data_IF_148501892689
#
_entry.id   IF_148501892689
#
_cell.length_a   1.000
_cell.length_b   1.000
_cell.length_c   1.000
_cell.angle_alpha   90.00
_cell.angle_beta   90.00
_cell.angle_gamma   90.00
#
_symmetry.space_group_name_H-M   'P 1'
#
loop_
_entity.id
_entity.type
_entity.pdbx_description
1 polymer ?
#
# COMPACT_ATOMS: atom_id res chain seq x y z
N UNK A 1 64.35 -0.16 14.99
CA UNK A 1 63.73 0.13 16.34
C UNK A 1 62.61 1.24 16.27
N UNK A 2 61.81 1.35 15.89
CA UNK A 2 60.42 1.15 16.59
C UNK A 2 59.81 2.31 17.13
N UNK A 3 59.66 3.27 15.44
CA UNK A 3 58.43 4.34 15.97
C UNK A 3 57.89 4.65 14.88
N UNK A 4 57.58 4.06 13.82
CA UNK A 4 56.78 4.58 12.98
C UNK A 4 55.42 3.35 12.02
N UNK A 5 55.68 2.64 12.95
CA UNK A 5 54.88 1.25 12.29
C UNK A 5 53.14 1.71 13.61
N UNK A 6 53.14 2.53 14.26
CA UNK A 6 52.24 2.83 15.23
C UNK A 6 51.35 3.72 15.23
N UNK A 7 51.01 4.30 13.89
CA UNK A 7 50.05 5.32 13.43
C UNK A 7 48.95 4.82 12.36
N UNK A 8 48.42 3.81 12.40
CA UNK A 8 47.78 3.04 11.46
C UNK A 8 46.82 1.50 12.35
N UNK A 9 46.74 2.13 12.80
CA UNK A 9 45.83 0.77 13.90
C UNK A 9 44.45 1.75 15.16
N UNK A 10 44.56 2.67 14.75
CA UNK A 10 43.15 3.27 15.66
C UNK A 10 41.76 4.18 14.31
N UNK A 11 41.75 3.20 13.67
CA UNK A 11 39.90 3.74 12.81
C UNK A 11 39.51 1.96 12.41
N UNK A 12 39.18 1.17 13.72
CA UNK A 12 38.48 0.60 14.29
C UNK A 12 37.32 0.49 15.05
N UNK A 13 36.51 0.83 14.85
CA UNK A 13 35.32 0.62 15.71
C UNK A 13 34.55 1.64 16.27
N UNK A 14 34.15 2.60 15.83
CA UNK A 14 32.76 2.93 15.91
C UNK A 14 31.89 2.29 14.72
N UNK A 15 31.75 1.01 14.90
CA UNK A 15 30.91 0.70 14.39
C UNK A 15 29.29 1.05 15.07
N UNK A 16 28.88 2.15 13.90
CA UNK A 16 26.97 2.40 14.37
C UNK A 16 26.18 1.46 15.20
N UNK A 17 25.95 2.21 16.51
CA UNK A 17 24.76 1.59 16.99
C UNK A 17 23.90 1.30 15.81
N UNK A 18 23.34 0.46 15.24
CA UNK A 18 21.86 0.65 14.99
C UNK A 18 21.15 0.35 15.59
N UNK A 19 20.82 1.56 16.68
CA UNK A 19 19.67 1.43 17.10
C UNK A 19 18.24 0.64 15.91
N UNK A 20 18.32 -0.04 16.07
CA UNK A 20 17.21 -1.51 16.17
C UNK A 20 15.89 -0.58 17.28
N UNK A 21 15.09 0.14 16.47
CA UNK A 21 13.73 0.68 17.36
C UNK A 21 13.36 -0.96 17.64
N UNK A 22 12.67 -1.31 18.64
CA UNK A 22 12.35 -2.10 19.00
C UNK A 22 10.77 -2.21 17.80
N UNK A 23 10.94 -3.44 16.98
CA UNK A 23 9.89 -3.77 15.89
C UNK A 23 8.57 -3.67 16.59
N UNK A 24 7.83 -2.71 16.71
CA UNK A 24 6.50 -2.92 16.87
C UNK A 24 5.96 -4.26 15.90
N UNK A 25 5.10 -5.07 16.95
CA UNK A 25 4.47 -6.09 16.01
C UNK A 25 3.06 -5.64 15.31
N UNK A 26 2.66 -6.43 14.22
CA UNK A 26 1.84 -6.06 13.30
C UNK A 26 0.56 -5.95 14.28
N UNK A 27 -0.26 -5.17 14.02
CA UNK A 27 -1.97 -5.31 14.59
C UNK A 27 -2.52 -7.02 14.51
N UNK A 28 -2.95 -7.35 15.61
CA UNK A 28 -3.91 -8.41 15.35
C UNK A 28 -5.45 -8.54 15.10
N UNK A 29 -5.90 -9.45 14.26
CA UNK A 29 -7.10 -8.78 13.68
C UNK A 29 -8.43 -10.34 14.37
N UNK A 30 -9.01 -10.38 15.71
CA UNK A 30 -9.15 -11.52 16.34
C UNK A 30 -10.74 -11.54 15.83
N UNK A 31 -10.90 -12.85 15.53
CA UNK A 31 -12.21 -14.12 15.02
C UNK A 31 -11.87 -13.66 13.94
N UNK A 32 -11.12 -14.04 13.00
CA UNK A 32 -11.11 -14.22 11.61
C UNK A 32 -11.56 -15.59 11.33
N UNK A 33 -11.40 -16.46 11.78
CA UNK A 33 -12.02 -17.84 12.23
C UNK A 33 -13.69 -17.60 11.54
N UNK A 34 -14.25 -16.56 12.16
CA UNK A 34 -16.21 -16.41 11.64
C UNK A 34 -16.16 -15.57 10.42
N UNK A 35 -14.86 -15.63 9.71
CA UNK A 35 -15.30 -15.32 8.34
C UNK A 35 -15.38 -16.90 7.11
N UNK A 36 -15.35 -17.68 7.72
CA UNK A 36 -15.03 -19.01 7.49
C UNK A 36 -16.76 -19.13 6.68
N UNK A 37 -17.33 -18.93 7.24
CA UNK A 37 -19.09 -18.86 6.84
C UNK A 37 -19.39 -18.20 5.66
N UNK A 38 -18.54 -16.90 5.13
CA UNK A 38 -18.63 -16.44 3.98
C UNK A 38 -17.58 -17.44 2.78
N UNK A 39 -18.90 -17.91 1.61
CA UNK A 39 -17.66 -18.18 0.53
C UNK A 39 -17.38 -17.07 -0.04
N UNK A 40 -15.95 -17.39 -0.29
CA UNK A 40 -15.27 -16.11 -0.92
C UNK A 40 -14.89 -16.68 -2.67
N UNK A 41 -15.43 -16.02 -3.78
CA UNK A 41 -15.20 -16.55 -4.56
C UNK A 41 -13.68 -15.81 -5.00
N UNK A 42 -12.75 -16.13 -5.39
CA UNK A 42 -11.60 -15.11 -5.99
C UNK A 42 -11.48 -15.91 -7.31
N UNK A 43 -12.07 -14.36 -7.40
CA UNK A 43 -12.56 -14.31 -9.52
C UNK A 43 -10.74 -13.85 -10.00
N UNK A 44 -10.03 -13.13 -8.90
CA UNK A 44 -8.67 -12.21 -9.62
C UNK A 44 -8.14 -13.23 -10.57
N UNK A 45 -7.42 -12.61 -11.58
CA UNK A 45 -6.23 -12.30 -12.31
C UNK A 45 -5.37 -12.77 -11.37
N UNK A 46 -4.98 -14.29 -11.53
CA UNK A 46 -3.70 -14.89 -10.52
C UNK A 46 -2.31 -13.53 -10.77
N UNK A 47 -1.99 -12.94 -11.18
CA UNK A 47 -0.94 -12.32 -11.32
C UNK A 47 -1.07 -11.16 -10.34
N UNK A 48 -2.21 -10.60 -9.83
CA UNK A 48 -3.16 -10.13 -8.57
C UNK A 48 -2.21 -10.49 -7.15
N UNK A 49 -2.16 -11.60 -7.02
CA UNK A 49 -1.34 -11.91 -5.80
C UNK A 49 0.15 -12.44 -5.47
N UNK A 50 0.40 -12.04 -6.77
CA UNK A 50 2.33 -12.11 -7.46
C UNK A 50 2.86 -10.75 -6.96
N UNK A 51 4.09 -10.90 -6.67
CA UNK A 51 5.23 -9.58 -6.50
C UNK A 51 5.55 -9.22 -8.01
N UNK A 52 5.45 -7.99 -8.18
CA UNK A 52 6.19 -7.64 -9.52
C UNK A 52 6.89 -6.61 -9.39
N UNK A 53 8.19 -6.29 -9.43
CA UNK A 53 8.71 -5.12 -9.94
C UNK A 53 8.77 -4.81 -11.47
N UNK A 54 7.95 -3.51 -11.51
CA UNK A 54 8.01 -2.71 -12.89
C UNK A 54 8.75 -2.29 -13.94
N UNK A 55 9.45 -1.51 -12.89
CA UNK A 55 10.98 -1.21 -13.21
C UNK A 55 12.09 -0.71 -11.88
N UNK A 56 13.26 -1.07 -12.30
CA UNK A 56 14.50 -0.05 -11.60
C UNK A 56 14.78 1.26 -12.32
N UNK A 57 14.89 1.05 -13.36
CA UNK A 57 15.35 2.03 -14.78
C UNK A 57 15.15 3.68 -13.66
N UNK A 58 15.64 4.33 -13.29
CA UNK A 58 15.22 5.66 -13.05
C UNK A 58 14.49 6.35 -14.07
N UNK A 59 14.83 6.05 -15.61
CA UNK A 59 14.54 6.46 -17.00
C UNK A 59 13.17 6.46 -16.98
N UNK A 60 12.28 5.31 -16.41
CA UNK A 60 11.72 4.63 -16.61
C UNK A 60 10.54 5.03 -16.39
N UNK A 61 9.27 4.99 -16.81
CA UNK A 61 7.50 5.77 -16.27
C UNK A 61 7.49 4.46 -15.44
N UNK A 62 8.00 2.93 -15.89
CA UNK A 62 7.37 2.66 -14.54
C UNK A 62 8.40 1.91 -13.24
N UNK A 63 9.56 2.89 -13.23
CA UNK A 63 10.43 3.10 -12.17
C UNK A 63 9.98 3.08 -10.77
N UNK A 64 10.65 2.14 -9.74
CA UNK A 64 9.90 2.06 -8.65
C UNK A 64 8.45 1.84 -7.73
N UNK A 65 7.60 1.51 -9.48
CA UNK A 65 6.57 0.86 -8.62
C UNK A 65 6.54 -0.87 -9.01
N UNK A 66 6.11 -1.00 -8.14
CA UNK A 66 5.96 -2.08 -7.47
C UNK A 66 4.27 -3.05 -6.98
N UNK A 67 3.99 -4.28 -7.38
CA UNK A 67 2.98 -5.39 -6.73
C UNK A 67 3.35 -5.69 -5.63
N UNK A 68 1.97 -5.55 -4.66
CA UNK A 68 2.91 -6.39 -3.35
C UNK A 68 2.22 -7.48 -3.26
N UNK A 69 2.45 -8.46 -3.49
CA UNK A 69 1.98 -9.89 -3.30
C UNK A 69 0.99 -9.98 -2.15
N UNK A 70 0.26 -10.96 -2.16
CA UNK A 70 -0.60 -11.14 -0.74
C UNK A 70 0.20 -11.59 0.46
N UNK A 71 0.57 -12.00 0.06
CA UNK A 71 1.66 -13.00 1.62
C UNK A 71 2.03 -12.13 2.17
N UNK A 72 2.41 -10.77 1.48
CA UNK A 72 3.35 -9.19 2.66
C UNK A 72 2.44 -9.03 4.00
N UNK A 73 1.48 -9.08 4.00
CA UNK A 73 0.49 -9.48 4.87
C UNK A 73 -0.15 -10.53 5.80
N UNK A 74 -0.43 -10.61 6.91
CA UNK A 74 -1.14 -11.95 7.61
C UNK A 74 -2.09 -10.79 8.70
N UNK A 75 -3.23 -10.97 8.53
CA UNK A 75 -4.15 -11.77 7.58
C UNK A 75 -3.74 -11.08 5.65
N UNK A 76 -4.17 -11.99 4.62
CA UNK A 76 -3.91 -11.63 3.60
C UNK A 76 -4.83 -10.08 3.28
N UNK A 77 -5.04 -9.45 2.12
CA UNK A 77 -6.32 -8.60 1.98
C UNK A 77 -7.59 -8.92 1.53
N UNK A 78 -7.64 -10.17 1.06
CA UNK A 78 -8.89 -11.40 0.70
C UNK A 78 -9.14 -11.37 2.04
N UNK A 79 -8.26 -12.03 2.73
CA UNK A 79 -9.04 -13.23 3.94
C UNK A 79 -10.07 -11.78 4.84
N UNK A 80 -8.85 -10.41 4.76
CA UNK A 80 -9.51 -9.17 5.71
C UNK A 80 -10.72 -8.95 5.36
N UNK A 81 -10.92 -8.51 4.25
CA UNK A 81 -11.86 -8.38 3.19
C UNK A 81 -12.93 -9.04 3.75
N UNK A 82 -12.96 -10.64 3.54
CA UNK A 82 -14.01 -11.17 4.20
C UNK A 82 -14.39 -11.19 5.19
N UNK A 83 -13.79 -11.06 6.37
CA UNK A 83 -14.01 -11.09 7.71
C UNK A 83 -14.40 -9.69 7.59
N UNK A 84 -14.17 -9.06 7.37
CA UNK A 84 -14.99 -7.09 7.71
C UNK A 84 -16.16 -6.91 7.09
N UNK A 85 -16.77 -7.71 5.99
CA UNK A 85 -17.66 -8.14 5.12
C UNK A 85 -18.81 -8.82 5.84
N UNK A 86 -18.40 -9.90 7.13
CA UNK A 86 -19.33 -10.32 7.90
C UNK A 86 -19.74 -9.94 9.09
N UNK A 87 -18.90 -8.98 9.65
CA UNK A 87 -18.87 -7.94 10.61
C UNK A 87 -20.08 -7.38 10.21
N UNK A 88 -19.65 -6.27 8.94
CA UNK A 88 -20.59 -5.52 8.45
C UNK A 88 -21.79 -5.99 7.96
N UNK A 89 -21.92 -6.71 7.26
CA UNK A 89 -23.62 -7.06 6.61
C UNK A 89 -23.82 -8.67 7.32
N UNK A 90 -24.74 -8.26 8.46
CA UNK A 90 -25.40 -9.89 9.18
C UNK A 90 -26.56 -10.47 8.13
N UNK A 91 -26.87 -9.75 6.91
CA UNK A 91 -27.56 -10.44 6.00
C UNK A 91 -27.03 -11.08 4.97
N UNK A 92 -25.66 -11.37 5.02
CA UNK A 92 -24.76 -12.14 4.14
C UNK A 92 -24.66 -13.81 4.72
N UNK A 93 -25.30 -13.66 5.96
CA UNK A 93 -25.76 -14.93 6.87
C UNK A 93 -26.97 -15.65 6.00
N UNK A 94 -27.67 -14.96 5.08
CA UNK A 94 -28.66 -15.99 3.98
C UNK A 94 -27.93 -15.63 2.73
N UNK A 95 -26.85 -15.21 1.99
CA UNK A 95 -26.68 -15.22 1.34
C UNK A 95 -25.02 -14.99 0.84
N UNK A 96 -24.33 -15.81 1.18
CA UNK A 96 -23.08 -16.37 2.21
C UNK A 96 -21.87 -16.26 0.72
N UNK A 97 -22.41 -15.14 -0.24
CA UNK A 97 -21.24 -14.84 -1.19
C UNK A 97 -20.62 -13.49 -1.75
N UNK A 98 -20.04 -13.34 -1.56
CA UNK A 98 -18.63 -12.46 -2.12
C UNK A 98 -17.60 -13.39 -3.55
N UNK A 99 -17.74 -11.97 -4.15
CA UNK A 99 -17.29 -12.89 -5.59
C UNK A 99 -15.71 -11.38 -5.15
N UNK A 100 -14.78 -11.89 -5.38
CA UNK A 100 -13.42 -10.82 -5.90
C UNK A 100 -12.71 -10.74 -6.85
N UNK A 101 -13.70 -9.87 -7.37
CA UNK A 101 -12.95 -9.61 -9.32
C UNK A 101 -11.44 -9.04 -9.03
N UNK A 102 -11.18 -8.25 -8.22
CA UNK A 102 -9.89 -7.48 -8.12
C UNK A 102 -9.37 -7.18 -6.61
N UNK A 103 -8.23 -7.37 -6.44
CA UNK A 103 -7.96 -7.04 -4.99
C UNK A 103 -6.44 -7.34 -5.17
N UNK A 104 -5.85 -5.77 -5.33
CA UNK A 104 -4.45 -5.52 -5.70
C UNK A 104 -3.80 -4.50 -5.55
N UNK A 105 -2.89 -4.43 -4.71
CA UNK A 105 -1.82 -3.08 -4.23
C UNK A 105 -0.77 -3.01 -5.04
N UNK A 106 -0.51 -1.76 -5.41
CA UNK A 106 0.79 -0.85 -6.06
C UNK A 106 1.17 0.02 -4.63
N UNK A 107 2.93 -0.44 -4.64
CA UNK A 107 3.39 0.72 -3.94
C UNK A 107 4.23 1.84 -5.03
N UNK A 108 3.91 3.05 -5.44
CA UNK A 108 4.30 3.89 -5.60
C UNK A 108 5.50 4.90 -5.07
N UNK A 109 7.09 4.59 -4.97
CA UNK A 109 7.98 5.38 -4.49
C UNK A 109 8.68 6.37 -5.21
N UNK A 110 7.78 6.48 -6.29
CA UNK A 110 8.71 7.26 -7.70
C UNK A 110 8.86 8.62 -7.39
N UNK A 111 8.19 9.89 -6.66
CA UNK A 111 8.45 10.91 -6.26
C UNK A 111 9.22 11.06 -5.82
N UNK A 112 9.24 10.00 -4.63
CA UNK A 112 10.60 9.97 -3.84
C UNK A 112 12.33 9.87 -4.47
N UNK A 113 11.76 8.26 -4.77
CA UNK A 113 13.30 7.68 -5.37
C UNK A 113 14.22 8.84 -6.39
N UNK A 114 13.14 9.39 -7.07
CA UNK A 114 13.81 10.58 -7.90
C UNK A 114 14.35 12.16 -7.56
N UNK A 115 13.55 12.48 -6.27
CA UNK A 115 13.73 13.57 -5.63
C UNK A 115 15.59 13.06 -4.91
N UNK A 116 15.54 12.05 -4.37
CA UNK A 116 16.60 11.51 -4.09
C UNK A 116 17.99 11.23 -4.30
N UNK A 117 17.52 10.77 -5.46
CA UNK A 117 18.75 10.62 -6.77
C UNK A 117 19.17 11.88 -7.25
N UNK A 118 18.15 12.56 -7.76
CA UNK A 118 18.81 13.65 -8.68
C UNK A 118 19.37 14.76 -7.48
N UNK A 119 19.01 14.85 -6.56
CA UNK A 119 19.62 15.43 -5.10
C UNK A 119 21.23 14.76 -5.30
N UNK A 120 21.37 13.62 -4.46
CA UNK A 120 22.94 12.40 -4.57
C UNK A 120 23.74 13.21 -6.41
N UNK A 121 22.96 13.31 -7.10
CA UNK A 121 23.55 13.45 -8.49
C UNK A 121 24.22 15.23 -8.13
N UNK A 122 23.49 15.71 -8.17
CA UNK A 122 23.69 17.39 -7.80
C UNK A 122 24.57 17.64 -6.88
N UNK A 123 24.51 17.14 -5.73
CA UNK A 123 25.48 17.37 -4.08
C UNK A 123 26.31 16.45 -3.71
N UNK A 124 26.42 15.11 -4.12
CA UNK A 124 27.20 14.27 -3.47
C UNK A 124 27.22 13.50 -2.38
N UNK A 125 27.80 13.16 -2.03
CA UNK A 125 27.41 11.97 -0.73
C UNK A 125 27.00 12.92 0.58
N UNK A 126 27.25 14.29 0.48
CA UNK A 126 27.27 15.08 1.44
C UNK A 126 25.33 15.48 1.61
N UNK A 127 24.90 15.77 0.42
CA UNK A 127 23.61 15.85 0.25
C UNK A 127 22.55 14.67 0.21
N UNK A 128 22.38 13.38 0.36
CA UNK A 128 22.29 12.12 1.03
C UNK A 128 22.24 12.15 2.31
N UNK A 129 23.17 12.48 2.86
CA UNK A 129 23.15 12.29 5.04
C UNK A 129 21.84 13.76 5.13
N UNK A 130 21.75 15.00 4.29
CA UNK A 130 20.34 15.94 4.51
C UNK A 130 19.13 15.32 4.27
N UNK A 131 18.97 13.97 4.12
CA UNK A 131 17.44 12.93 3.39
C UNK A 131 17.17 12.01 4.73
N UNK A 132 18.80 11.69 5.51
CA UNK A 132 18.61 10.38 6.67
C UNK A 132 17.37 10.15 7.56
N UNK A 133 17.26 11.39 7.96
CA UNK A 133 16.20 11.95 9.05
C UNK A 133 14.67 12.24 8.18
N UNK A 134 14.60 12.74 7.16
CA UNK A 134 12.94 12.79 6.64
C UNK A 134 12.20 11.92 6.84
N UNK A 135 11.21 11.94 7.87
CA UNK A 135 9.96 11.84 8.01
C UNK A 135 8.99 11.74 6.94
N UNK A 136 8.14 10.87 5.98
CA UNK A 136 7.20 11.29 4.93
C UNK A 136 6.35 11.84 5.12
N UNK A 137 5.97 12.91 4.17
CA UNK A 137 5.03 13.71 4.00
C UNK A 137 3.70 13.00 4.56
N UNK A 138 2.97 13.39 5.45
CA UNK A 138 1.66 12.82 5.46
C UNK A 138 0.48 13.42 4.89
N UNK A 139 -0.29 12.52 4.81
CA UNK A 139 -1.45 12.65 3.95
C UNK A 139 -2.54 12.13 4.53
N UNK A 140 -3.90 12.20 3.91
CA UNK A 140 -5.35 11.84 3.87
C UNK A 140 -5.55 10.52 3.05
N UNK A 141 -6.39 9.08 3.41
CA UNK A 141 -6.75 8.48 3.08
C UNK A 141 -7.48 8.72 1.83
N UNK A 142 -7.35 8.57 0.72
CA UNK A 142 -8.68 9.14 -0.40
C UNK A 142 -9.32 7.49 -1.23
N UNK A 143 -10.20 7.29 -0.81
CA UNK A 143 -11.10 6.53 -1.84
C UNK A 143 -12.07 6.97 -2.54
N UNK A 144 -11.62 6.16 -3.67
CA UNK A 144 -12.94 6.97 -5.64
C UNK A 144 -13.39 5.97 -5.44
N UNK A 145 -14.60 5.83 -5.72
CA UNK A 145 -15.45 4.68 -7.12
C UNK A 145 -15.17 5.02 -8.15
N UNK A 146 -14.40 3.96 -8.75
CA UNK A 146 -14.12 3.71 -10.01
C UNK A 146 -15.21 3.05 -10.97
N UNK A 147 -14.95 3.30 -12.09
CA UNK A 147 -15.78 2.17 -12.95
C UNK A 147 -14.56 0.64 -12.99
N UNK A 148 -15.05 -0.54 -12.84
CA UNK A 148 -14.22 -1.47 -13.33
C UNK A 148 -13.38 -2.00 -14.46
N UNK A 149 -14.52 -1.61 -15.72
CA UNK A 149 -13.71 -1.65 -16.99
C UNK A 149 -12.33 -1.14 -17.04
N UNK A 150 -12.51 -0.04 -16.61
CA UNK A 150 -11.38 1.12 -16.53
C UNK A 150 -9.76 0.00 -15.93
N UNK A 151 -10.46 -0.60 -15.07
CA UNK A 151 -8.97 -1.60 -14.64
C UNK A 151 -8.74 -2.61 -15.35
N UNK A 152 -9.55 -3.42 -16.12
CA UNK A 152 -9.32 -4.49 -16.99
C UNK A 152 -8.56 -4.36 -18.24
N UNK A 153 -8.73 -2.73 -18.80
CA UNK A 153 -8.34 -2.31 -20.12
C UNK A 153 -6.75 -2.12 -19.48
N UNK A 154 -6.34 -1.67 -18.41
CA UNK A 154 -4.78 -1.58 -17.38
C UNK A 154 -4.18 -3.05 -18.00
N UNK A 155 -4.85 -3.69 -17.59
CA UNK A 155 -4.32 -5.09 -17.80
C UNK A 155 -2.55 -5.49 -18.63
N UNK A 156 -1.27 -6.49 -18.16
CA UNK A 156 -0.37 -6.26 -18.77
C UNK A 156 0.73 -5.57 -18.80
N UNK A 157 1.19 -4.49 -20.16
CA UNK A 157 2.03 -4.14 -20.64
C UNK A 157 2.00 -2.58 -19.43
N UNK A 158 0.87 -1.97 -19.45
CA UNK A 158 0.53 -0.99 -18.87
C UNK A 158 -0.02 -0.78 -17.28
N UNK A 159 -0.27 -2.17 -16.99
CA UNK A 159 -0.44 -2.48 -15.54
C UNK A 159 0.42 -1.35 -14.69
N UNK A 160 1.47 -1.06 -14.51
CA UNK A 160 2.00 0.09 -13.92
C UNK A 160 1.28 1.35 -13.93
N UNK A 161 0.93 1.54 -14.48
CA UNK A 161 0.11 2.86 -14.75
C UNK A 161 -1.46 3.21 -13.37
N UNK A 162 -1.79 1.95 -13.20
CA UNK A 162 -2.71 1.82 -11.81
C UNK A 162 -1.97 2.65 -10.82
N UNK A 163 -0.53 2.58 -10.71
CA UNK A 163 -0.30 2.62 -9.44
C UNK A 163 0.26 4.51 -9.30
N UNK A 164 -0.35 5.28 -10.80
CA UNK A 164 -0.59 6.75 -10.71
C UNK A 164 -1.15 7.50 -10.09
N UNK A 165 -0.97 8.67 -9.21
CA UNK A 165 -1.80 9.73 -8.96
C UNK A 165 -1.74 11.37 -9.89
N UNK A 166 -2.76 11.69 -9.53
CA UNK A 166 -2.38 13.20 -9.90
C UNK A 166 -2.21 13.79 -8.41
N UNK A 167 -1.73 15.27 -8.80
CA UNK A 167 -0.97 16.35 -8.40
C UNK A 167 -2.00 16.68 -6.85
N UNK A 168 -3.34 16.45 -7.41
CA UNK A 168 -4.37 16.85 -6.95
C UNK A 168 -4.68 15.81 -5.36
N UNK A 169 -4.81 14.30 -6.07
CA UNK A 169 -4.45 13.55 -5.29
C UNK A 169 -3.61 13.86 -4.21
N UNK A 170 -2.17 13.95 -4.00
CA UNK A 170 -1.23 13.99 -3.53
C UNK A 170 -0.04 14.58 -3.98
N UNK A 171 -0.90 16.23 -2.98
CA UNK A 171 0.00 17.60 -3.31
C UNK A 171 1.44 17.77 -2.38
N UNK A 172 1.60 16.46 -1.65
CA UNK A 172 3.13 16.56 -1.25
C UNK A 172 3.80 15.85 -2.03
N UNK A 173 3.48 14.92 -2.87
CA UNK A 173 4.10 13.76 -3.69
C UNK A 173 4.75 12.77 -2.69
N UNK A 174 4.05 12.45 -1.90
CA UNK A 174 4.72 11.55 -0.99
C UNK A 174 4.45 9.58 -1.63
N UNK A 175 4.99 9.04 -1.14
CA UNK A 175 5.19 7.51 -1.37
C UNK A 175 3.43 7.05 -0.96
N UNK A 176 3.08 6.24 -2.00
CA UNK A 176 1.59 5.88 -1.99
C UNK A 176 1.51 4.36 -2.52
N UNK A 177 0.51 3.66 -1.43
CA UNK A 177 -0.07 2.75 -1.58
C UNK A 177 -1.42 2.77 -2.26
N UNK A 178 -1.55 2.40 -3.69
CA UNK A 178 -2.88 2.28 -4.25
C UNK A 178 -3.55 0.90 -4.51
N UNK A 179 -4.72 0.66 -3.38
CA UNK A 179 -5.21 -0.30 -3.73
C UNK A 179 -6.32 -0.68 -4.23
N UNK A 180 -6.76 -1.33 -5.05
CA UNK A 180 -7.88 -1.81 -5.37
C UNK A 180 -8.62 -2.78 -5.17
N UNK A 181 -10.06 -2.47 -5.15
CA UNK A 181 -10.42 -3.77 -4.44
C UNK A 181 -11.85 -3.11 -5.76
N UNK A 182 -12.48 -4.61 -6.08
CA UNK A 182 -13.27 -4.32 -7.28
C UNK A 182 -14.35 -5.99 -6.46
N UNK A 183 -14.90 -6.05 -6.13
CA UNK A 183 -16.15 -6.76 -5.72
C UNK A 183 -17.42 -6.57 -6.28
N UNK A 184 -18.29 -8.14 -5.93
CA UNK A 184 -19.41 -8.42 -6.23
C UNK A 184 -20.16 -8.83 -5.23
N UNK A 185 -21.52 -8.64 -4.60
CA UNK A 185 -22.01 -8.90 -2.66
C UNK A 185 -23.10 -8.28 -3.52
N UNK A 186 -24.29 -8.68 -2.55
CA UNK A 186 -25.60 -8.30 -2.24
C UNK A 186 -26.33 -8.11 -3.41
N UNK A 187 -25.52 -8.48 -4.46
CA UNK A 187 -26.39 -8.12 -5.62
C UNK A 187 -25.66 -6.80 -6.88
N UNK A 188 -24.49 -6.50 -5.92
CA UNK A 188 -24.26 -4.73 -6.19
C UNK A 188 -22.53 -5.43 -6.82
N UNK A 189 -22.23 -4.65 -8.17
CA UNK A 189 -20.93 -4.48 -7.96
C UNK A 189 -20.01 -3.36 -7.88
N UNK A 190 -19.05 -3.19 -7.16
CA UNK A 190 -18.02 -1.76 -6.51
C UNK A 190 -17.08 -1.95 -6.84
N UNK A 191 -16.42 -1.04 -7.49
CA UNK A 191 -14.67 -0.83 -7.89
C UNK A 191 -14.34 0.26 -6.97
N UNK A 192 -13.25 0.02 -6.20
CA UNK A 192 -12.89 1.45 -5.67
C UNK A 192 -11.37 1.33 -6.01
N UNK A 193 -11.01 2.62 -6.28
CA UNK A 193 -9.25 2.88 -5.82
C UNK A 193 -8.69 3.77 -4.28
N UNK A 194 -8.13 3.70 -3.87
CA UNK A 194 -7.90 4.33 -2.53
C UNK A 194 -6.38 4.21 -2.30
N UNK A 195 -6.06 5.52 -2.50
CA UNK A 195 -5.08 5.86 -2.19
C UNK A 195 -4.28 6.10 -0.73
N UNK A 196 -3.16 5.64 0.03
CA UNK A 196 -2.63 5.44 0.94
C UNK A 196 -1.48 5.92 0.96
N UNK A 197 -1.39 7.39 1.47
CA UNK A 197 -0.05 7.90 1.98
C UNK A 197 0.29 7.57 3.24
N UNK A 198 1.63 7.92 3.77
CA UNK A 198 1.94 7.59 5.64
C UNK A 198 1.01 9.11 6.11
N UNK A 199 0.81 8.68 7.29
CA UNK A 199 -0.46 8.98 7.99
C UNK A 199 0.27 9.62 9.03
N UNK A 200 -0.26 10.94 9.54
CA UNK A 200 0.53 11.89 10.19
C UNK A 200 0.23 10.62 11.65
N UNK A 201 -1.21 10.59 12.17
CA UNK A 201 -1.15 9.97 13.53
C UNK A 201 -0.95 8.80 13.73
N UNK A 202 -0.31 7.38 12.53
CA UNK A 202 0.33 6.31 12.26
C UNK A 202 1.78 6.46 11.74
N UNK A 203 2.53 7.05 12.46
CA UNK A 203 3.72 6.61 12.00
C UNK A 203 4.84 5.45 11.63
N UNK A 204 4.07 4.47 11.93
CA UNK A 204 4.08 3.11 11.50
C UNK A 204 3.22 2.43 10.94
N UNK A 205 2.55 2.87 10.32
CA UNK A 205 1.70 2.25 9.57
C UNK A 205 1.76 1.09 8.60
N UNK A 206 1.38 -0.23 9.68
CA UNK A 206 1.41 -1.47 8.47
C UNK A 206 0.36 -1.41 7.28
N UNK A 207 0.99 -1.99 6.15
CA UNK A 207 -0.08 -2.10 4.95
C UNK A 207 -1.66 -3.09 4.93
N UNK A 208 -1.50 -3.66 6.43
CA UNK A 208 -2.25 -4.81 6.81
C UNK A 208 -3.51 -3.57 7.50
N UNK A 209 -3.37 -2.25 7.90
CA UNK A 209 -3.80 -1.29 8.30
C UNK A 209 -4.62 -0.73 7.30
N UNK A 210 -3.58 -0.05 6.03
CA UNK A 210 -3.81 0.17 5.23
C UNK A 210 -5.17 -0.34 4.28
N UNK A 211 -5.23 -1.76 4.31
CA UNK A 211 -6.25 -2.62 3.87
C UNK A 211 -7.22 -2.32 4.70
N UNK A 212 -7.26 -2.38 5.92
CA UNK A 212 -8.05 -2.29 6.59
C UNK A 212 -9.27 -0.41 6.70
N UNK A 213 -8.79 0.46 6.11
CA UNK A 213 -9.25 1.78 6.12
C UNK A 213 -10.00 1.49 4.55
N UNK A 214 -8.83 1.17 3.34
CA UNK A 214 -9.47 0.82 2.54
C UNK A 214 -10.84 0.04 2.06
N UNK A 215 -10.70 -1.23 2.99
CA UNK A 215 -11.82 -2.13 2.94
C UNK A 215 -13.04 -1.59 3.55
N UNK A 216 -12.90 -0.77 4.49
CA UNK A 216 -14.09 0.04 5.47
C UNK A 216 -14.30 1.27 4.94
N UNK A 217 -13.79 1.93 3.77
CA UNK A 217 -14.83 2.70 2.66
C UNK A 217 -14.98 1.99 1.81
N UNK A 218 -14.62 1.00 1.02
CA UNK A 218 -15.08 0.20 -0.10
C UNK A 218 -16.45 -0.42 0.63
N UNK A 219 -16.49 -0.89 1.63
CA UNK A 219 -17.78 -1.59 1.98
C UNK A 219 -19.01 -0.62 2.30
N UNK A 220 -18.42 0.94 2.76
CA UNK A 220 -19.08 1.71 3.31
C UNK A 220 -19.76 2.18 1.73
N UNK A 221 -19.85 1.63 0.77
CA UNK A 221 -20.56 2.34 -0.71
C UNK A 221 -21.78 1.02 -0.95
N UNK A 222 -21.56 -0.02 -0.12
CA UNK A 222 -22.79 -1.02 -0.24
C UNK A 222 -23.55 -0.74 0.80
N UNK A 223 -23.54 0.11 2.01
CA UNK A 223 -24.30 0.54 3.04
C UNK A 223 -24.99 2.02 1.92
N UNK A 224 -26.69 1.66 2.20
CA UNK A 224 -27.18 2.66 1.43
C UNK A 224 -27.47 3.61 0.41
N UNK A 225 -28.62 3.01 -0.62
CA UNK A 225 -28.25 3.70 -1.88
C UNK A 225 -28.53 5.22 -1.93
N UNK A 226 -27.62 5.95 -1.75
CA UNK A 226 -27.64 7.24 -1.93
C UNK A 226 -25.42 7.34 -2.25
N UNK A 227 -25.33 8.50 -3.23
CA UNK A 227 -24.51 8.63 -4.19
C UNK A 227 -22.93 9.14 -2.84
N UNK A 228 -22.00 8.97 -3.14
CA UNK A 228 -21.09 8.54 -2.22
C UNK A 228 -20.44 10.07 -2.21
N UNK A 229 -20.66 10.65 -0.83
CA UNK A 229 -19.55 11.14 0.24
C UNK A 229 -18.42 10.83 -0.14
N UNK A 230 -17.61 12.68 -0.88
CA UNK A 230 -16.21 12.09 -0.56
C UNK A 230 -15.57 12.56 0.83
N UNK A 231 -15.66 11.26 1.74
CA UNK A 231 -14.93 11.55 3.27
C UNK A 231 -13.20 11.54 3.08
N UNK A 232 -13.02 12.65 2.72
CA UNK A 232 -12.10 13.35 2.89
C UNK A 232 -12.00 13.23 4.82
N UNK A 233 -11.33 11.84 5.48
CA UNK A 233 -11.51 11.86 6.78
C UNK A 233 -10.72 13.14 7.64
N UNK A 234 -11.62 13.84 8.35
CA UNK A 234 -10.87 15.00 8.97
C UNK A 234 -9.92 14.43 10.69
#
# INVERSE_FOLDING_TARGET
MHALKALFLTSILVIAGCATQPSLPPPEFPGLDQSSKITVQDLRPRSEGEKEIFSLLITSSAYAIYRVADDATKPTGPRLLAHRTYEKFPELSNQPTIKVLHFVTYANLQSQLRKTSLLAGFTGPIGVALLADKEFPAGDVLTTQIDGQQLEKTAGDEEYTRAYFSAEENPKKSPVNVIYIDTEMLGKRVTTRCLVPPIASKPHLFLVEAYDMCIANHLALYGNGGAPKDTAAK
#
